data_IF_828182928852
#
_entry.id   IF_828182928852
#
_cell.length_a   1.000
_cell.length_b   1.000
_cell.length_c   1.000
_cell.angle_alpha   90.00
_cell.angle_beta   90.00
_cell.angle_gamma   90.00
#
_symmetry.space_group_name_H-M   'P 1'
#
loop_
_entity.id
_entity.type
_entity.pdbx_description
1 polymer ?
#
# COMPACT_ATOMS: atom_id res chain seq x y z
N UNK A 1 -45.07 8.78 61.41
CA UNK A 1 -45.11 9.79 60.38
C UNK A 1 -44.01 11.13 60.65
N UNK A 2 -42.44 10.90 59.75
CA UNK A 2 -42.34 10.87 58.14
C UNK A 2 -41.55 10.98 57.79
N UNK A 3 -41.18 9.40 56.70
CA UNK A 3 -40.07 9.16 56.40
C UNK A 3 -39.88 10.60 55.58
N UNK A 4 -38.52 11.01 55.02
CA UNK A 4 -38.64 12.33 53.93
C UNK A 4 -37.34 11.37 52.99
N UNK A 5 -38.06 11.32 51.76
CA UNK A 5 -37.72 10.34 50.83
C UNK A 5 -36.35 10.43 50.16
N UNK A 6 -35.23 9.76 49.56
CA UNK A 6 -34.13 9.75 48.89
C UNK A 6 -34.14 10.20 47.40
N UNK A 7 -33.53 11.35 47.38
CA UNK A 7 -33.74 12.09 46.36
C UNK A 7 -32.56 10.97 45.02
N UNK A 8 -33.29 10.34 44.31
CA UNK A 8 -32.41 10.04 43.01
C UNK A 8 -31.98 11.09 42.22
N UNK A 9 -30.82 11.20 42.25
CA UNK A 9 -30.36 11.87 40.99
C UNK A 9 -30.55 10.68 39.94
N UNK A 10 -31.38 11.66 38.90
CA UNK A 10 -31.47 11.36 37.30
C UNK A 10 -30.00 11.83 37.12
N UNK A 11 -29.38 10.77 36.11
CA UNK A 11 -28.67 10.86 35.12
C UNK A 11 -28.87 10.95 34.13
N UNK A 12 -28.99 12.56 33.93
CA UNK A 12 -28.94 13.03 32.29
C UNK A 12 -28.11 12.66 30.96
N UNK A 13 -28.80 11.44 30.43
CA UNK A 13 -27.91 11.05 29.52
C UNK A 13 -28.06 12.13 28.58
N UNK A 14 -26.82 13.02 28.79
CA UNK A 14 -26.36 13.74 27.26
C UNK A 14 -26.08 13.19 26.75
N UNK A 15 -26.81 13.45 25.50
CA UNK A 15 -26.48 12.65 24.10
C UNK A 15 -25.11 13.23 23.49
N UNK A 16 -24.18 13.10 24.15
CA UNK A 16 -23.00 13.30 23.20
C UNK A 16 -23.02 13.21 21.88
N UNK A 17 -24.00 14.71 21.24
CA UNK A 17 -23.72 13.97 19.94
C UNK A 17 -22.71 13.72 19.15
N UNK A 18 -21.73 13.10 18.97
CA UNK A 18 -20.46 13.17 18.33
C UNK A 18 -20.81 13.61 16.77
N UNK A 19 -20.30 14.97 16.52
CA UNK A 19 -20.09 15.53 15.51
C UNK A 19 -18.70 14.78 14.90
N UNK A 20 -19.21 13.64 13.63
CA UNK A 20 -18.07 13.77 12.90
C UNK A 20 -17.87 14.73 12.30
N UNK A 21 -16.13 14.97 11.83
CA UNK A 21 -16.14 15.09 10.56
C UNK A 21 -15.24 16.93 10.97
N UNK A 22 -14.63 16.77 11.96
CA UNK A 22 -13.53 18.14 11.50
C UNK A 22 -12.21 17.83 12.17
N UNK A 23 -11.16 17.15 10.94
CA UNK A 23 -9.62 17.12 11.81
C UNK A 23 -9.24 18.30 11.91
N UNK A 24 -8.60 18.48 12.91
CA UNK A 24 -7.64 19.71 12.77
C UNK A 24 -6.22 19.97 11.50
N UNK A 25 -6.38 21.18 10.86
CA UNK A 25 -5.52 21.41 10.05
C UNK A 25 -4.37 21.18 10.25
N UNK A 26 -3.47 20.63 11.26
CA UNK A 26 -2.13 20.46 12.01
C UNK A 26 -1.96 18.59 11.12
N UNK A 27 -2.82 17.63 11.26
CA UNK A 27 -2.92 16.75 10.90
C UNK A 27 -2.76 16.48 9.31
N UNK A 28 -3.27 17.00 8.39
CA UNK A 28 -3.98 17.04 7.22
C UNK A 28 -2.11 17.53 7.03
N UNK A 29 -1.54 18.55 7.34
CA UNK A 29 -0.42 19.26 7.27
C UNK A 29 0.83 18.03 7.49
N UNK A 30 0.75 17.54 8.28
CA UNK A 30 2.05 16.50 8.80
C UNK A 30 1.98 14.88 7.56
N UNK A 31 0.55 14.98 7.09
CA UNK A 31 0.67 13.47 6.10
C UNK A 31 1.33 13.94 5.24
N UNK A 32 0.71 15.49 4.43
CA UNK A 32 1.50 15.78 3.44
C UNK A 32 2.61 15.98 3.51
N UNK A 33 3.63 16.73 4.54
CA UNK A 33 5.31 16.98 4.77
C UNK A 33 6.02 15.64 4.18
N UNK A 34 5.15 14.34 5.12
CA UNK A 34 5.68 12.78 5.16
C UNK A 34 5.60 12.34 3.51
N UNK A 35 4.72 12.40 2.81
CA UNK A 35 4.20 12.34 1.50
C UNK A 35 5.62 12.98 0.48
N UNK A 36 6.03 14.33 0.66
CA UNK A 36 6.70 15.30 0.14
C UNK A 36 8.10 14.71 0.51
N UNK A 37 8.36 14.42 1.83
CA UNK A 37 9.59 13.50 2.21
C UNK A 37 9.69 12.42 1.50
N UNK A 38 9.04 11.23 1.07
CA UNK A 38 9.06 10.33 0.96
C UNK A 38 9.46 10.06 -0.60
N UNK A 39 8.66 11.46 -1.16
CA UNK A 39 8.80 11.93 -2.83
C UNK A 39 10.36 12.08 -2.81
N UNK A 40 11.08 13.17 -2.37
CA UNK A 40 12.16 13.47 -2.34
C UNK A 40 13.41 12.32 -2.52
N UNK A 41 12.91 11.49 -1.25
CA UNK A 41 14.09 10.47 -0.88
C UNK A 41 13.78 9.48 -2.32
N UNK A 42 12.79 9.28 -2.59
CA UNK A 42 12.73 8.46 -4.04
C UNK A 42 13.19 8.63 -5.01
N UNK A 43 13.08 9.91 -5.16
CA UNK A 43 13.87 10.77 -6.70
C UNK A 43 15.17 10.72 -6.44
N UNK A 44 15.41 10.51 -5.24
CA UNK A 44 17.14 10.81 -5.06
C UNK A 44 17.98 9.19 -5.25
N UNK A 45 16.84 8.37 -4.93
CA UNK A 45 17.60 6.92 -4.92
C UNK A 45 17.23 6.15 -5.94
N UNK A 46 16.25 6.46 -6.56
CA UNK A 46 15.25 5.30 -7.76
C UNK A 46 16.23 5.53 -9.09
N UNK A 47 16.51 4.56 -9.62
CA UNK A 47 17.46 5.08 -10.78
C UNK A 47 16.02 4.19 -12.34
N UNK A 48 16.03 5.54 -12.62
CA UNK A 48 14.95 5.60 -14.12
C UNK A 48 15.22 6.52 -15.16
N UNK A 49 14.53 6.33 -16.24
CA UNK A 49 14.89 7.30 -17.39
C UNK A 49 13.87 8.82 -17.41
N UNK A 50 14.14 9.57 -17.80
CA UNK A 50 13.53 11.21 -17.16
C UNK A 50 12.42 10.88 -17.78
N UNK A 51 11.67 10.14 -19.14
CA UNK A 51 10.50 9.72 -19.43
C UNK A 51 9.51 9.30 -18.47
N UNK A 52 9.99 8.50 -17.35
CA UNK A 52 8.52 8.24 -16.35
C UNK A 52 8.97 9.11 -15.70
N UNK A 53 9.71 10.13 -15.49
CA UNK A 53 9.44 11.14 -14.00
C UNK A 53 8.29 11.72 -13.76
N UNK A 54 7.05 11.44 -14.72
CA UNK A 54 5.74 12.08 -14.40
C UNK A 54 5.19 10.94 -13.40
N UNK A 55 5.70 9.79 -14.14
CA UNK A 55 4.47 8.86 -13.38
C UNK A 55 5.42 8.70 -11.89
N UNK A 56 6.46 8.50 -11.75
CA UNK A 56 7.03 8.72 -10.79
C UNK A 56 6.76 9.97 -9.28
N UNK A 57 6.30 10.88 -10.03
CA UNK A 57 5.68 11.71 -9.75
C UNK A 57 4.31 11.66 -8.98
N UNK A 58 3.61 11.26 -9.82
CA UNK A 58 2.28 10.92 -9.46
C UNK A 58 1.78 9.65 -8.71
N UNK A 59 3.22 8.97 -8.34
CA UNK A 59 2.78 7.73 -7.45
C UNK A 59 2.72 8.61 -6.18
N UNK A 60 3.19 10.11 -5.64
CA UNK A 60 3.02 10.63 -4.53
C UNK A 60 1.72 11.77 -4.23
N UNK A 61 0.89 11.74 -5.93
CA UNK A 61 -0.36 12.48 -6.06
C UNK A 61 -1.65 11.43 -5.45
N UNK A 62 -1.83 11.45 -3.75
CA UNK A 62 -2.96 10.67 -3.45
C UNK A 62 -3.57 11.97 -3.25
N UNK A 63 -5.26 11.85 -3.78
CA UNK A 63 -6.45 12.30 -3.53
C UNK A 63 -7.05 11.76 -2.59
N UNK A 64 -6.76 12.27 -0.77
CA UNK A 64 -7.46 11.31 0.47
C UNK A 64 -8.84 12.18 0.31
N UNK A 65 -9.09 13.60 -0.55
CA UNK A 65 -10.52 13.83 -0.22
C UNK A 65 -11.33 13.51 -0.27
N UNK A 66 -12.37 13.40 0.91
CA UNK A 66 -13.71 12.32 1.29
C UNK A 66 -13.95 10.75 1.33
N UNK A 67 -11.99 10.38 1.35
CA UNK A 67 -11.79 9.08 2.27
C UNK A 67 -11.98 9.16 3.95
N UNK A 68 -12.64 8.01 4.32
CA UNK A 68 -12.25 8.36 5.86
C UNK A 68 -10.95 8.19 6.12
N UNK A 69 -10.55 8.64 7.54
CA UNK A 69 -9.34 8.84 7.59
C UNK A 69 -8.40 7.48 7.88
N UNK A 70 -7.12 7.52 7.50
CA UNK A 70 -6.73 6.50 6.67
C UNK A 70 -6.98 5.27 5.81
N UNK A 71 -7.81 5.79 4.98
CA UNK A 71 -8.17 5.04 3.92
C UNK A 71 -7.56 5.60 2.68
N UNK A 72 -7.47 4.64 1.45
CA UNK A 72 -6.68 5.13 0.43
C UNK A 72 -7.60 4.94 -0.48
N UNK A 73 -7.79 5.56 -1.95
CA UNK A 73 -8.29 4.64 -3.16
C UNK A 73 -7.52 3.52 -3.35
N UNK A 74 -8.54 2.68 -3.98
CA UNK A 74 -7.70 1.17 -4.74
C UNK A 74 -7.34 2.23 -6.14
N UNK A 75 -6.28 1.61 -6.72
CA UNK A 75 -5.91 1.88 -7.73
C UNK A 75 -4.91 0.81 -8.03
N UNK A 76 -5.18 -0.20 -8.93
CA UNK A 76 -3.89 -1.45 -9.08
C UNK A 76 -2.60 -0.37 -10.19
N UNK A 77 -1.81 -0.43 -9.05
CA UNK A 77 -0.23 -0.12 -9.51
C UNK A 77 0.76 -0.97 -9.83
N UNK A 78 1.40 -1.36 -10.93
CA UNK A 78 2.49 -1.85 -11.58
C UNK A 78 3.93 -1.51 -11.90
N UNK A 79 4.62 -1.81 -11.01
CA UNK A 79 6.29 -1.43 -11.63
C UNK A 79 6.77 -2.51 -11.82
N UNK A 80 7.50 -1.67 -13.53
CA UNK A 80 8.63 -2.98 -13.70
C UNK A 80 10.19 -2.20 -13.78
N UNK A 81 10.45 -3.66 -13.27
CA UNK A 81 12.19 -3.44 -13.16
C UNK A 81 13.58 -4.00 -14.55
N UNK A 82 14.23 -3.16 -14.60
CA UNK A 82 15.41 -4.37 -14.52
C UNK A 82 15.95 -4.70 -13.37
N UNK A 83 16.70 -5.63 -13.18
CA UNK A 83 17.44 -6.39 -12.45
C UNK A 83 18.71 -6.58 -12.72
N UNK A 84 20.03 -6.88 -12.34
CA UNK A 84 21.13 -7.26 -12.59
C UNK A 84 21.30 -9.35 -12.63
N UNK A 85 20.67 -9.72 -11.87
CA UNK A 85 20.52 -11.40 -11.44
C UNK A 85 18.99 -11.86 -11.45
N UNK A 86 18.25 -12.50 -11.54
CA UNK A 86 16.84 -13.12 -11.06
C UNK A 86 17.27 -14.11 -10.03
N UNK A 87 18.07 -14.79 -9.65
CA UNK A 87 18.10 -15.55 -9.22
C UNK A 87 19.10 -15.00 -7.96
N UNK A 88 19.88 -14.14 -7.90
CA UNK A 88 20.38 -13.64 -6.75
C UNK A 88 19.33 -12.60 -6.02
N UNK A 89 18.33 -11.83 -7.01
CA UNK A 89 17.46 -11.06 -6.52
C UNK A 89 16.29 -12.30 -5.45
N UNK A 90 16.18 -13.20 -6.44
CA UNK A 90 15.34 -14.71 -5.15
C UNK A 90 16.19 -14.85 -3.91
N UNK A 91 17.39 -14.96 -3.95
CA UNK A 91 18.10 -15.61 -2.58
C UNK A 91 17.83 -14.64 -1.58
N UNK A 92 17.66 -12.96 -2.04
CA UNK A 92 18.02 -11.87 -1.22
C UNK A 92 16.65 -11.37 -1.08
N UNK A 93 15.77 -12.02 -1.52
CA UNK A 93 14.34 -12.03 -1.33
C UNK A 93 13.31 -13.21 -0.20
N UNK A 94 14.09 -14.09 0.11
CA UNK A 94 13.84 -15.34 0.53
C UNK A 94 14.57 -14.83 1.77
N UNK A 95 15.03 -13.95 2.17
CA UNK A 95 15.82 -13.76 3.77
C UNK A 95 15.03 -12.60 4.16
N UNK A 96 14.00 -12.35 3.39
CA UNK A 96 12.77 -11.46 4.24
C UNK A 96 11.88 -12.46 4.69
N UNK A 97 10.97 -11.65 5.98
CA UNK A 97 10.55 -12.45 6.71
C UNK A 97 9.19 -12.14 6.33
N UNK A 98 8.67 -11.13 5.17
CA UNK A 98 7.58 -10.71 5.16
C UNK A 98 7.17 -10.88 3.39
N UNK A 99 8.19 -11.55 2.63
CA UNK A 99 7.91 -11.94 1.34
C UNK A 99 7.95 -13.29 0.88
N UNK A 100 7.29 -14.46 0.32
CA UNK A 100 6.76 -15.61 1.02
C UNK A 100 7.23 -15.68 -0.72
N UNK A 101 7.41 -16.44 -0.97
CA UNK A 101 7.69 -17.51 -2.20
C UNK A 101 6.14 -18.34 -2.17
N UNK A 102 5.37 -18.44 -3.41
CA UNK A 102 4.51 -19.02 -3.74
C UNK A 102 4.20 -19.88 -4.60
N UNK A 103 4.78 -19.61 -5.75
CA UNK A 103 4.73 -20.65 -7.44
C UNK A 103 6.20 -20.33 -8.11
N UNK A 104 6.73 -21.41 -8.45
CA UNK A 104 8.06 -20.65 -9.19
C UNK A 104 7.54 -22.01 -10.63
N UNK A 105 7.75 -21.80 -11.73
CA UNK A 105 7.73 -21.80 -13.57
C UNK A 105 9.19 -21.85 -14.10
N UNK A 106 8.80 -22.21 -15.03
CA UNK A 106 9.94 -22.03 -16.08
C UNK A 106 10.74 -20.85 -16.69
N UNK A 107 9.63 -19.80 -16.40
CA UNK A 107 9.92 -17.92 -17.02
C UNK A 107 10.20 -17.25 -15.51
N UNK A 108 9.78 -17.59 -14.26
CA UNK A 108 9.32 -16.77 -13.35
C UNK A 108 9.49 -17.54 -11.75
N UNK A 109 9.69 -16.64 -10.97
CA UNK A 109 9.30 -17.07 -9.59
C UNK A 109 7.94 -16.19 -8.67
N UNK A 110 6.92 -16.16 -8.12
CA UNK A 110 5.83 -15.55 -7.75
C UNK A 110 6.24 -15.57 -5.85
N UNK A 111 5.99 -14.39 -5.70
CA UNK A 111 6.44 -14.07 -3.78
C UNK A 111 4.76 -13.40 -3.62
N UNK A 112 4.28 -13.00 -2.59
CA UNK A 112 3.72 -12.40 -1.88
C UNK A 112 4.39 -11.45 -0.63
N UNK A 113 4.30 -10.30 -0.89
CA UNK A 113 4.26 -9.33 0.41
C UNK A 113 3.01 -9.20 1.06
N UNK A 114 3.71 -9.18 3.04
CA UNK A 114 2.34 -9.64 3.94
C UNK A 114 2.89 -8.82 4.52
N UNK A 115 1.72 -8.23 5.64
CA UNK A 115 2.03 -7.73 6.83
C UNK A 115 1.25 -8.81 8.20
N UNK A 116 1.31 -8.64 9.47
CA UNK A 116 0.52 -8.96 10.12
C UNK A 116 -0.93 -7.82 9.63
N UNK A 117 -2.50 -8.37 10.50
CA UNK A 117 -3.23 -7.76 10.31
C UNK A 117 -3.02 -7.43 11.63
N UNK A 118 -3.42 -5.55 11.42
CA UNK A 118 -3.91 -4.38 12.76
C UNK A 118 -4.91 -5.26 13.63
N UNK A 119 -5.03 -4.61 14.52
CA UNK A 119 -5.50 -4.97 15.96
C UNK A 119 -6.85 -4.62 15.70
N UNK A 120 -7.95 -6.08 15.58
CA UNK A 120 -9.35 -5.00 15.64
C UNK A 120 -10.03 -5.00 13.84
N UNK A 121 -8.87 -5.97 12.86
CA UNK A 121 -8.83 -5.67 11.56
C UNK A 121 -10.37 -6.89 10.92
N UNK A 122 -11.12 -6.07 10.63
CA UNK A 122 -12.39 -6.29 10.24
C UNK A 122 -12.33 -8.05 9.47
N UNK A 123 -11.06 -8.24 8.67
CA UNK A 123 -11.70 -9.93 8.29
C UNK A 123 -11.72 -10.82 9.31
N UNK A 124 -12.28 -11.43 9.57
CA UNK A 124 -12.45 -12.71 10.33
C UNK A 124 -11.24 -13.37 10.53
N UNK A 125 -10.40 -13.52 9.20
CA UNK A 125 -9.26 -14.74 9.32
C UNK A 125 -8.36 -13.50 9.98
N UNK A 126 -8.08 -12.15 10.36
CA UNK A 126 -7.04 -11.64 11.10
C UNK A 126 -7.09 -12.06 12.69
N UNK A 127 -7.97 -12.83 13.05
CA UNK A 127 -7.87 -13.18 14.37
C UNK A 127 -7.52 -15.13 14.83
N UNK A 128 -6.75 -15.29 13.44
CA UNK A 128 -6.09 -16.72 12.99
C UNK A 128 -4.32 -16.40 13.59
N UNK A 129 -4.22 -17.19 14.28
CA UNK A 129 -2.23 -17.37 14.86
C UNK A 129 -1.57 -17.73 12.99
N UNK A 130 -1.25 -16.42 12.70
CA UNK A 130 0.03 -16.77 12.00
C UNK A 130 -0.80 -16.26 10.83
N UNK A 131 -2.47 -15.02 10.56
CA UNK A 131 -2.80 -14.94 9.33
C UNK A 131 -1.79 -13.84 9.62
N UNK A 132 -1.82 -13.29 7.65
CA UNK A 132 -1.59 -12.27 7.42
C UNK A 132 -2.06 -11.89 6.23
N UNK A 133 -2.06 -10.43 6.53
CA UNK A 133 -2.65 -9.67 5.33
C UNK A 133 -1.65 -9.36 4.06
N UNK A 134 -2.10 -10.21 2.60
CA UNK A 134 -1.51 -9.98 1.01
C UNK A 134 -1.64 -8.05 0.98
N UNK A 135 0.00 -7.91 0.39
CA UNK A 135 -0.19 -6.19 0.51
C UNK A 135 0.13 -5.77 -0.60
N UNK A 136 1.61 -6.94 -1.65
CA UNK A 136 1.45 -6.92 -2.79
C UNK A 136 2.18 -8.32 -3.07
N UNK A 137 2.30 -7.99 -4.62
CA UNK A 137 3.14 -8.86 -5.45
C UNK A 137 4.31 -8.89 -5.77
N UNK A 138 4.98 -9.87 -5.89
CA UNK A 138 6.33 -9.97 -6.22
C UNK A 138 6.68 -10.56 -7.45
N UNK A 139 7.24 -10.39 -8.67
CA UNK A 139 7.40 -11.82 -9.48
C UNK A 139 8.90 -10.99 -10.05
N UNK A 140 9.99 -12.42 -9.89
CA UNK A 140 10.81 -12.30 -10.59
C UNK A 140 11.14 -13.01 -11.61
N UNK A 141 11.24 -12.14 -12.72
CA UNK A 141 11.07 -13.06 -14.35
C UNK A 141 12.65 -13.33 -14.56
N UNK A 142 12.91 -14.57 -15.32
CA UNK A 142 14.33 -15.02 -15.68
C UNK A 142 15.03 -14.33 -16.60
N UNK A 143 14.50 -13.47 -17.50
CA UNK A 143 14.87 -12.61 -18.44
C UNK A 143 15.26 -11.23 -17.24
N UNK A 144 15.30 -11.20 -16.23
CA UNK A 144 16.07 -10.53 -15.49
C UNK A 144 15.42 -8.79 -15.71
N UNK A 145 13.68 -9.22 -15.06
CA UNK A 145 12.81 -8.40 -14.60
C UNK A 145 12.39 -8.72 -13.23
N UNK A 146 12.03 -7.54 -12.97
CA UNK A 146 11.38 -7.86 -11.48
C UNK A 146 10.50 -6.74 -11.65
N UNK A 147 9.25 -7.12 -11.49
CA UNK A 147 7.19 -6.98 -11.77
C UNK A 147 7.22 -6.56 -9.70
N UNK A 148 6.75 -5.78 -9.42
CA UNK A 148 5.94 -5.13 -8.07
C UNK A 148 4.12 -4.95 -8.56
N UNK A 149 3.64 -5.58 -7.88
CA UNK A 149 2.40 -5.28 -8.21
C UNK A 149 1.67 -4.83 -6.33
N UNK A 150 0.83 -3.58 -6.60
CA UNK A 150 -0.15 -3.69 -5.26
C UNK A 150 -1.31 -2.94 -5.89
N UNK A 151 -2.53 -2.27 -4.46
CA UNK A 151 -3.68 -2.34 -4.97
C UNK A 151 -3.93 -0.89 -4.86
N UNK A 152 -2.72 0.28 -4.02
CA UNK A 152 -2.37 1.43 -3.86
C UNK A 152 -1.54 2.05 -3.82
N UNK A 153 -1.26 3.10 -3.75
CA UNK A 153 -0.14 3.67 -4.28
C UNK A 153 0.91 4.00 -3.09
N UNK A 154 0.12 4.22 -1.76
CA UNK A 154 1.19 3.68 -0.50
C UNK A 154 1.78 2.50 -0.77
N UNK A 155 1.33 1.68 -0.63
CA UNK A 155 2.19 0.05 -1.35
C UNK A 155 2.97 0.04 -2.07
N UNK A 156 2.98 0.26 -3.22
CA UNK A 156 3.71 0.35 -4.14
C UNK A 156 4.98 1.26 -3.73
N UNK A 157 4.88 2.44 -3.41
CA UNK A 157 5.59 3.33 -2.42
C UNK A 157 6.52 2.86 -1.43
N UNK A 158 6.14 1.91 -0.51
CA UNK A 158 6.50 1.19 0.18
C UNK A 158 7.27 -0.25 0.05
N UNK A 159 6.56 -0.60 -0.97
CA UNK A 159 7.53 -2.20 -1.89
C UNK A 159 8.61 -1.38 -2.80
N UNK A 160 8.48 -0.96 -3.24
CA UNK A 160 9.55 -0.01 -4.08
C UNK A 160 10.62 0.45 -2.88
N UNK A 161 10.27 1.03 -2.05
CA UNK A 161 11.45 1.13 -0.84
C UNK A 161 12.47 -0.07 -0.15
N UNK A 162 11.20 -1.12 -0.22
CA UNK A 162 11.87 -2.18 0.10
C UNK A 162 13.16 -3.04 -0.65
N UNK A 163 12.27 -3.03 -1.94
CA UNK A 163 13.13 -3.28 -3.30
C UNK A 163 14.81 -2.61 -3.40
N UNK A 164 14.09 -1.43 -3.67
CA UNK A 164 15.52 -0.70 -2.97
C UNK A 164 16.74 -1.32 -2.67
N UNK A 165 16.02 -1.29 -0.86
CA UNK A 165 16.49 -1.38 0.67
C UNK A 165 17.34 -2.99 0.24
N UNK A 166 16.66 -4.04 -0.47
CA UNK A 166 17.10 -5.38 -0.62
C UNK A 166 18.07 -5.49 -1.85
N UNK A 167 17.98 -4.89 -2.92
CA UNK A 167 18.55 -5.20 -3.96
C UNK A 167 19.61 -4.27 -4.64
N UNK A 168 19.19 -2.95 -3.81
CA UNK A 168 20.69 -2.07 -4.08
C UNK A 168 20.46 -1.06 -5.56
N UNK A 169 21.44 -0.74 -5.89
CA UNK A 169 22.01 -0.64 -7.26
C UNK A 169 21.33 -1.31 -8.53
N UNK A 170 20.96 -2.19 -8.16
CA UNK A 170 21.61 -3.59 -9.02
C UNK A 170 19.84 -3.38 -9.74
N UNK A 171 18.64 -2.09 -9.35
CA UNK A 171 17.30 -2.33 -10.04
C UNK A 171 17.25 -0.74 -10.72
N UNK A 172 16.37 -0.91 -11.50
CA UNK A 172 16.18 0.46 -12.52
C UNK A 172 14.52 0.17 -13.04
N UNK A 173 14.02 1.30 -12.69
CA UNK A 173 12.30 1.48 -13.41
C UNK A 173 12.67 1.43 -14.63
N UNK A 174 11.71 1.22 -15.37
CA UNK A 174 11.56 0.70 -16.66
C UNK A 174 10.35 0.39 -17.02
N UNK A 175 9.46 1.05 -16.32
CA UNK A 175 7.95 1.26 -16.28
C UNK A 175 7.04 1.33 -15.22
N UNK A 176 6.08 1.84 -14.79
CA UNK A 176 5.13 2.68 -13.96
C UNK A 176 4.04 2.99 -14.29
N UNK A 177 2.98 1.95 -14.01
CA UNK A 177 1.51 2.18 -14.77
C UNK A 177 0.27 2.73 -13.15
N UNK A 178 -0.40 3.37 -13.11
CA UNK A 178 -1.38 3.11 -12.22
C UNK A 178 -3.04 3.02 -12.97
N UNK A 179 -3.57 1.94 -12.66
CA UNK A 179 -4.93 1.64 -13.33
C UNK A 179 -6.13 1.50 -12.16
N UNK A 180 -7.66 2.67 -12.57
CA UNK A 180 -8.83 2.76 -11.25
C UNK A 180 -8.96 1.60 -11.88
N UNK A 181 -10.26 0.89 -11.19
CA UNK A 181 -10.81 0.16 -11.35
C UNK A 181 -12.13 0.53 -12.38
N UNK A 182 -12.01 1.37 -12.89
CA UNK A 182 -12.76 1.74 -13.70
C UNK A 182 -12.09 1.61 -15.11
N UNK A 183 -11.06 2.08 -15.24
CA UNK A 183 -10.16 2.10 -16.35
C UNK A 183 -10.06 0.53 -17.14
N UNK A 184 -10.04 -0.59 -16.23
CA UNK A 184 -9.91 -2.16 -15.81
C UNK A 184 -11.34 -2.10 -16.70
N UNK A 185 -12.52 -1.80 -16.36
CA UNK A 185 -13.67 -2.28 -16.32
C UNK A 185 -13.93 -1.43 -18.11
N UNK A 186 -12.99 -0.61 -18.03
CA UNK A 186 -13.69 -0.23 -19.66
C UNK A 186 -12.64 -1.02 -21.29
N UNK A 187 -11.73 -1.38 -20.25
CA UNK A 187 -10.47 -2.05 -21.41
C UNK A 187 -11.52 -3.41 -21.60
N UNK A 188 -11.45 -4.31 -20.48
CA UNK A 188 -12.67 -5.49 -20.52
C UNK A 188 -13.80 -5.56 -21.16
N UNK A 189 -14.39 -4.44 -21.57
CA UNK A 189 -15.54 -4.04 -22.42
C UNK A 189 -14.85 -3.35 -23.81
N UNK A 190 -14.25 -2.76 -23.77
CA UNK A 190 -13.88 -2.58 -25.03
C UNK A 190 -13.08 -4.01 -26.20
N UNK A 191 -12.84 -4.45 -25.33
CA UNK A 191 -11.90 -5.68 -26.04
C UNK A 191 -13.14 -6.88 -26.20
N UNK A 192 -14.43 -6.95 -26.03
CA UNK A 192 -15.51 -7.77 -26.40
C UNK A 192 -16.32 -7.16 -27.84
N UNK A 193 -15.42 -6.07 -27.71
CA UNK A 193 -16.26 -5.68 -29.51
C UNK A 193 -15.43 -6.08 -30.50
#
# INVERSE_FOLDING_TARGET
MSKSPKKKKENEVGEQSMSKDSYSTTQVTSIQQKIQQEKEYLLSVLNFDEHLREQVEEMFNINLKGFPAGEEPMIFCTAVFKIGNAELAMSKLEKLSDVWLVDINEERAYYIWTRPYPKGHWNPISKTPGARQIIGEVQVNFDNTLTLETKTKSWITQLIHLMIGVLGEDIRLINLEFESPSDLLKKAIDQKE
#
